data_IF_328638250792
#
_entry.id   IF_328638250792
#
_cell.length_a   1.000
_cell.length_b   1.000
_cell.length_c   1.000
_cell.angle_alpha   90.00
_cell.angle_beta   90.00
_cell.angle_gamma   90.00
#
_symmetry.space_group_name_H-M   'P 1'
#
loop_
_entity.id
_entity.type
_entity.pdbx_description
1 polymer ?
#
# COMPACT_ATOMS: atom_id res chain seq x y z
N UNK A 1 7.56 7.46 7.29
CA UNK A 1 6.69 6.08 8.65
C UNK A 1 5.26 6.60 8.52
N UNK A 2 4.52 5.70 8.07
CA UNK A 2 3.00 5.64 8.46
C UNK A 2 2.34 5.45 9.84
N UNK A 3 1.48 6.47 9.87
CA UNK A 3 1.06 5.81 11.36
C UNK A 3 -0.47 5.91 11.06
N UNK A 4 -1.39 5.06 11.26
CA UNK A 4 -2.48 4.26 11.53
C UNK A 4 -3.81 5.00 12.54
N UNK A 5 -4.67 5.84 12.26
CA UNK A 5 -6.18 6.13 12.49
C UNK A 5 -7.24 5.56 12.81
N UNK A 6 -8.17 5.85 13.04
CA UNK A 6 -9.24 5.42 13.31
C UNK A 6 -9.13 3.56 13.24
N UNK A 7 -9.34 2.77 12.49
CA UNK A 7 -9.78 1.28 12.11
C UNK A 7 -8.25 0.77 12.13
N UNK A 8 -7.12 1.74 12.30
CA UNK A 8 -5.98 1.30 12.23
C UNK A 8 -5.11 2.00 13.12
N UNK A 9 -5.95 2.54 14.11
CA UNK A 9 -5.46 3.17 15.33
C UNK A 9 -3.86 2.59 16.12
N UNK A 10 -3.00 2.86 16.76
CA UNK A 10 -2.30 2.39 17.11
C UNK A 10 -0.72 1.59 16.24
N UNK A 11 -1.42 1.62 14.97
CA UNK A 11 0.04 0.99 13.93
C UNK A 11 0.81 2.02 13.90
N UNK A 12 2.20 1.58 13.28
CA UNK A 12 2.64 2.62 13.15
C UNK A 12 4.04 1.64 11.76
N UNK A 13 3.86 1.94 10.77
CA UNK A 13 4.91 1.24 9.79
C UNK A 13 5.63 2.10 9.24
N UNK A 14 7.17 1.67 9.42
CA UNK A 14 8.37 2.27 8.90
C UNK A 14 8.42 2.03 7.47
N UNK A 15 8.97 3.47 6.57
CA UNK A 15 9.06 3.18 4.95
C UNK A 15 9.45 1.80 4.53
N UNK A 16 10.53 1.34 5.14
CA UNK A 16 11.40 0.00 5.00
C UNK A 16 10.35 -0.96 5.02
N UNK A 17 9.14 -1.14 5.49
CA UNK A 17 8.11 -2.35 5.88
C UNK A 17 6.92 -1.77 5.18
N UNK A 18 6.93 -0.39 4.28
CA UNK A 18 5.71 -0.27 3.85
C UNK A 18 4.78 -1.40 2.80
N UNK A 19 6.20 -0.67 1.99
CA UNK A 19 5.40 -2.12 0.78
C UNK A 19 5.34 -3.46 1.22
N UNK A 20 5.87 -3.83 2.07
CA UNK A 20 5.76 -5.58 2.20
C UNK A 20 4.39 -5.81 3.34
N UNK A 21 4.58 -4.99 4.26
CA UNK A 21 2.80 -4.62 5.21
C UNK A 21 1.65 -4.40 3.85
N UNK A 22 1.39 -3.69 3.18
CA UNK A 22 0.56 -3.21 2.05
C UNK A 22 0.57 -4.87 1.22
N UNK A 23 1.08 -5.36 0.34
CA UNK A 23 1.34 -6.39 -0.06
C UNK A 23 0.59 -7.03 0.66
N UNK A 24 0.89 -7.69 1.59
CA UNK A 24 0.80 -9.12 2.79
C UNK A 24 -0.71 -9.03 2.93
N UNK A 25 -1.09 -7.71 3.78
CA UNK A 25 -2.35 -7.51 3.79
C UNK A 25 -3.24 -7.48 2.79
N UNK A 26 -3.10 -6.95 1.22
CA UNK A 26 -3.72 -7.07 -0.15
C UNK A 26 -4.10 -8.87 -0.26
N UNK A 27 -2.88 -9.38 -0.19
CA UNK A 27 -2.70 -10.87 0.01
C UNK A 27 -3.65 -11.94 0.76
N UNK A 28 -3.88 -11.14 2.10
CA UNK A 28 -4.58 -12.29 2.99
C UNK A 28 -6.34 -11.71 3.57
N UNK A 29 -5.94 -10.23 3.54
CA UNK A 29 -7.10 -9.83 3.83
C UNK A 29 -8.47 -9.83 2.76
N UNK A 30 -9.39 -10.75 3.13
CA UNK A 30 -10.32 -11.62 1.89
C UNK A 30 -11.19 -10.09 1.33
N UNK A 31 -11.15 -9.06 2.25
CA UNK A 31 -11.89 -7.48 2.09
C UNK A 31 -11.19 -6.91 0.85
N UNK A 32 -9.90 -6.87 0.88
CA UNK A 32 -9.14 -6.11 0.16
C UNK A 32 -8.51 -6.67 -1.22
N UNK A 33 -8.45 -8.06 -1.07
CA UNK A 33 -7.81 -8.73 -2.35
C UNK A 33 -8.91 -8.44 -3.52
N UNK A 34 -9.90 -9.03 -3.44
CA UNK A 34 -10.73 -8.04 -4.44
C UNK A 34 -10.55 -6.90 -5.26
N UNK A 35 -10.74 -5.93 -4.37
CA UNK A 35 -9.73 -4.36 -4.79
C UNK A 35 -8.56 -3.97 -5.24
N UNK A 36 -7.79 -4.99 -4.89
CA UNK A 36 -6.31 -5.14 -5.31
C UNK A 36 -6.23 -5.69 -6.44
N UNK A 37 -6.58 -7.15 -6.76
CA UNK A 37 -6.92 -7.70 -8.08
C UNK A 37 -7.29 -6.32 -8.96
N UNK A 38 -8.45 -5.97 -8.61
CA UNK A 38 -9.31 -4.54 -9.84
C UNK A 38 -8.49 -4.14 -10.18
N UNK A 39 -7.94 -3.06 -8.67
CA UNK A 39 -6.96 -2.08 -9.29
C UNK A 39 -5.88 -2.07 -9.88
N UNK A 40 -5.02 -3.08 -9.65
CA UNK A 40 -3.67 -3.74 -10.11
C UNK A 40 -3.74 -4.72 -10.90
N UNK A 41 -4.99 -5.01 -11.76
CA UNK A 41 -4.99 -5.73 -12.65
C UNK A 41 -3.72 -5.86 -13.66
N UNK A 42 -3.40 -4.45 -14.69
CA UNK A 42 -2.69 -4.48 -15.21
C UNK A 42 -1.49 -4.63 -15.22
N UNK A 43 -0.90 -4.56 -13.98
CA UNK A 43 0.33 -5.08 -13.58
C UNK A 43 0.16 -6.41 -13.88
N UNK A 44 -0.74 -7.38 -13.15
CA UNK A 44 -0.49 -8.93 -13.54
C UNK A 44 -1.22 -9.53 -15.18
N UNK A 45 -1.48 -8.97 -15.96
CA UNK A 45 -1.83 -9.12 -17.28
C UNK A 45 -1.04 -8.31 -18.39
N UNK A 46 -0.31 -7.56 -17.85
CA UNK A 46 0.67 -6.68 -18.74
C UNK A 46 2.22 -7.37 -18.54
N UNK A 47 2.73 -7.81 -17.04
CA UNK A 47 3.71 -8.24 -16.34
C UNK A 47 4.22 -7.13 -15.73
N UNK A 48 5.09 -7.53 -14.50
CA UNK A 48 6.09 -6.47 -13.50
C UNK A 48 6.93 -6.48 -14.11
N UNK A 49 7.63 -5.55 -15.34
CA UNK A 49 9.13 -5.65 -15.74
C UNK A 49 10.01 -4.95 -14.41
N UNK A 50 11.24 -4.58 -14.81
CA UNK A 50 11.74 -4.40 -13.52
C UNK A 50 11.39 -2.50 -13.45
N UNK A 51 11.70 -1.81 -14.63
CA UNK A 51 11.27 -0.69 -14.84
C UNK A 51 9.65 -0.31 -14.30
N UNK A 52 8.86 -1.51 -14.06
CA UNK A 52 7.32 -1.01 -13.55
C UNK A 52 7.04 -1.51 -12.05
N UNK A 53 8.30 -1.85 -11.54
CA UNK A 53 8.65 -2.57 -10.29
C UNK A 53 8.31 -1.18 -9.46
N UNK A 54 9.26 0.13 -9.61
CA UNK A 54 9.02 1.20 -8.91
C UNK A 54 7.51 2.04 -9.17
N UNK A 55 6.92 1.84 -10.37
CA UNK A 55 5.76 2.30 -10.42
C UNK A 55 4.46 1.41 -9.51
N UNK A 56 5.09 0.23 -9.60
CA UNK A 56 3.73 -0.39 -8.87
C UNK A 56 4.06 -0.78 -7.31
N UNK A 57 5.47 -0.12 -6.59
CA UNK A 57 5.96 -0.12 -5.36
C UNK A 57 4.70 1.31 -4.75
N UNK A 58 4.99 2.43 -5.52
CA UNK A 58 5.03 3.67 -5.61
C UNK A 58 2.81 3.74 -5.62
N UNK A 59 2.33 2.83 -6.89
CA UNK A 59 0.87 2.87 -6.66
C UNK A 59 0.21 2.09 -5.55
N UNK A 60 0.40 0.75 -5.04
CA UNK A 60 0.71 0.25 -3.83
C UNK A 60 0.59 0.76 -2.88
N UNK A 61 1.39 1.89 -2.52
CA UNK A 61 1.85 2.40 -1.15
C UNK A 61 0.95 3.89 -1.55
N UNK A 62 0.61 4.35 -1.98
CA UNK A 62 -0.21 5.40 -2.37
C UNK A 62 -1.72 5.27 -2.23
N UNK A 63 -2.53 3.89 -3.01
CA UNK A 63 -3.85 3.61 -2.95
C UNK A 63 -3.76 3.17 -1.78
N UNK A 64 -2.87 2.04 -0.95
CA UNK A 64 -3.18 1.15 0.34
C UNK A 64 -3.18 2.53 1.57
N UNK A 65 -2.22 3.30 1.54
CA UNK A 65 -2.25 4.24 2.48
C UNK A 65 -2.74 5.64 2.42
N UNK A 66 -3.81 5.88 1.46
CA UNK A 66 -4.56 6.96 1.28
C UNK A 66 -5.85 7.05 1.86
N UNK A 67 -6.06 5.86 2.79
CA UNK A 67 -7.22 5.74 3.89
C UNK A 67 -6.97 6.22 5.27
N UNK A 68 -7.17 5.16 6.02
CA UNK A 68 -7.19 5.37 7.38
C UNK A 68 -5.54 5.71 7.76
N UNK A 69 -4.30 6.18 7.25
CA UNK A 69 -2.88 6.39 7.86
C UNK A 69 -2.15 7.63 7.20
N UNK A 70 -1.35 8.22 7.95
CA UNK A 70 -0.95 9.41 8.27
C UNK A 70 0.38 9.15 7.68
N UNK A 71 1.19 9.88 6.49
CA UNK A 71 2.35 9.98 6.70
C UNK A 71 2.87 10.99 7.36
N UNK A 72 4.71 10.55 8.13
CA UNK A 72 4.91 11.44 9.28
C UNK A 72 5.21 12.55 8.56
N UNK A 73 6.12 12.48 7.70
CA UNK A 73 6.99 13.98 6.90
C UNK A 73 5.51 14.69 6.45
N UNK A 74 4.23 15.01 6.33
CA UNK A 74 3.26 15.29 6.11
C UNK A 74 3.10 15.97 7.25
N UNK A 75 2.96 15.37 8.74
CA UNK A 75 2.67 16.07 9.74
C UNK A 75 3.72 17.49 10.11
N UNK A 76 4.25 17.85 9.20
CA UNK A 76 5.65 18.40 9.72
C UNK A 76 6.17 19.82 8.71
N UNK A 77 4.68 19.75 7.79
CA UNK A 77 4.75 20.82 7.07
C UNK A 77 3.44 21.56 7.47
#
# INVERSE_FOLDING_TARGET
MYVGFLSEHGKMINDCDAFAYALERCMYDDQLSDEFEKEFNDYFVNGITSNRMIDFEDDLLDWFYSGDWIYVEEMNG
#
